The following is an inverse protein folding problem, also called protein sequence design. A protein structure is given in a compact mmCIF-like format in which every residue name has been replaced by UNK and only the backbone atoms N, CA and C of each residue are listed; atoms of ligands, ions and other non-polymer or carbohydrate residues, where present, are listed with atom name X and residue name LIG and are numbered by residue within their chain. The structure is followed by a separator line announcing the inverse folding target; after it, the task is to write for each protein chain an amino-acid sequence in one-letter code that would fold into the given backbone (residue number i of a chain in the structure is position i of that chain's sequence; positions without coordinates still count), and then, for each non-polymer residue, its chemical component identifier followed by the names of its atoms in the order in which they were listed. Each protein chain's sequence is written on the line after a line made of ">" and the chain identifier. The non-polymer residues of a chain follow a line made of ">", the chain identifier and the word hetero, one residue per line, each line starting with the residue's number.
data_IF_559944599546
#
_entry.id   IF_559944599546
#
_cell.length_a   1.000
_cell.length_b   1.000
_cell.length_c   1.000
_cell.angle_alpha   90.00
_cell.angle_beta   90.00
_cell.angle_gamma   90.00
#
_symmetry.space_group_name_H-M   'P 1'
#
loop_
_entity.id
_entity.type
_entity.pdbx_description
1 polymer ?
#
# COMPACT_ATOMS: atom_id res chain seq x y z
N UNK A 1 -5.22 -13.55 -27.49
CA UNK A 1 -4.59 -12.39 -27.01
C UNK A 1 -6.47 -11.62 -26.60
N UNK A 2 -7.00 -11.71 -25.35
CA UNK A 2 -8.20 -11.20 -24.53
C UNK A 2 -7.80 -9.50 -25.34
N UNK A 3 -9.37 -9.97 -25.74
CA UNK A 3 -9.93 -8.61 -26.54
C UNK A 3 -10.10 -7.42 -25.59
N UNK A 4 -9.69 -6.59 -25.32
CA UNK A 4 -9.87 -5.59 -23.87
C UNK A 4 -10.18 -4.49 -24.91
N UNK A 5 -10.86 -3.72 -24.38
CA UNK A 5 -11.71 -2.88 -25.30
C UNK A 5 -11.95 -1.03 -23.94
N UNK A 6 -11.21 -0.04 -24.79
CA UNK A 6 -11.56 1.17 -24.21
C UNK A 6 -13.03 1.40 -24.01
N UNK A 7 -13.09 2.12 -22.44
CA UNK A 7 -14.52 2.38 -21.90
C UNK A 7 -15.70 2.83 -22.94
N UNK A 8 -14.96 3.79 -24.30
CA UNK A 8 -16.03 4.09 -24.82
C UNK A 8 -15.96 2.86 -25.99
N UNK A 9 -15.43 2.33 -25.99
CA UNK A 9 -15.84 0.84 -27.27
C UNK A 9 -16.51 0.37 -26.23
N UNK A 10 -16.48 -0.48 -25.03
CA UNK A 10 -17.02 -1.47 -24.24
C UNK A 10 -18.62 -0.86 -23.79
N UNK A 11 -18.77 0.73 -23.89
CA UNK A 11 -19.98 1.13 -23.91
C UNK A 11 -20.65 1.12 -25.33
N UNK A 12 -20.12 1.43 -26.54
CA UNK A 12 -20.78 0.58 -27.60
C UNK A 12 -20.83 -0.61 -27.84
N UNK A 13 -20.40 -1.78 -27.49
CA UNK A 13 -20.85 -2.70 -27.28
C UNK A 13 -22.24 -3.71 -26.42
N UNK A 14 -22.00 -2.72 -25.65
CA UNK A 14 -23.36 -2.63 -24.57
C UNK A 14 -24.20 -2.57 -24.78
N UNK A 15 -24.72 -1.51 -26.41
CA UNK A 15 -25.29 0.06 -26.30
C UNK A 15 -25.63 0.78 -25.47
N UNK A 16 -24.21 1.08 -24.38
CA UNK A 16 -25.22 2.22 -23.56
C UNK A 16 -24.17 3.42 -23.59
N UNK A 17 -24.36 4.70 -23.92
CA UNK A 17 -24.30 6.09 -23.49
C UNK A 17 -22.57 5.73 -23.02
N UNK A 18 -21.43 5.95 -23.56
CA UNK A 18 -19.96 6.23 -22.97
C UNK A 18 -19.99 6.86 -21.74
N UNK A 19 -20.68 8.14 -21.57
CA UNK A 19 -20.35 9.00 -20.08
C UNK A 19 -21.30 8.12 -19.30
N UNK A 20 -22.61 7.37 -19.24
CA UNK A 20 -22.94 6.44 -18.72
C UNK A 20 -22.27 5.64 -18.13
N UNK A 21 -21.75 4.94 -19.17
CA UNK A 21 -20.56 3.39 -18.64
C UNK A 21 -19.16 4.10 -17.51
N UNK A 22 -18.86 5.51 -18.21
CA UNK A 22 -17.73 5.99 -17.37
C UNK A 22 -18.45 6.58 -15.50
N UNK A 23 -19.45 6.83 -15.10
CA UNK A 23 -20.74 7.20 -14.29
C UNK A 23 -20.44 5.36 -13.73
N UNK A 24 -21.01 4.17 -14.53
CA UNK A 24 -21.39 3.14 -13.54
C UNK A 24 -19.98 2.54 -12.89
N UNK A 25 -18.52 2.99 -13.78
CA UNK A 25 -17.39 2.41 -13.57
C UNK A 25 -16.94 3.21 -12.41
N UNK A 26 -17.13 4.81 -11.83
CA UNK A 26 -16.88 5.11 -11.14
C UNK A 26 -17.73 5.09 -9.86
N UNK A 27 -18.79 4.85 -9.44
CA UNK A 27 -19.95 4.36 -8.57
C UNK A 27 -19.89 3.34 -8.63
N UNK A 28 -19.31 2.20 -9.59
CA UNK A 28 -18.77 0.62 -8.76
C UNK A 28 -17.46 1.04 -8.16
N UNK A 29 -16.29 2.35 -7.75
CA UNK A 29 -15.43 2.19 -7.12
C UNK A 29 -13.93 1.69 -8.50
N UNK A 30 -14.09 1.17 -9.84
CA UNK A 30 -13.67 1.05 -10.63
C UNK A 30 -12.79 2.21 -11.20
N UNK A 31 -13.40 3.21 -11.40
CA UNK A 31 -12.46 4.49 -11.89
C UNK A 31 -12.44 5.69 -10.33
N UNK A 32 -11.43 6.09 -10.58
CA UNK A 32 -11.55 7.79 -10.04
C UNK A 32 -11.18 8.87 -10.25
N UNK A 33 -12.19 9.57 -10.64
CA UNK A 33 -11.53 11.21 -10.68
C UNK A 33 -10.34 12.03 -10.03
N UNK A 34 -9.62 12.08 -10.80
CA UNK A 34 -8.35 12.86 -10.09
C UNK A 34 -8.14 14.09 -11.38
N UNK A 35 -7.70 15.32 -11.48
CA UNK A 35 -7.82 16.37 -12.22
C UNK A 35 -8.51 16.02 -13.40
N UNK A 36 -9.22 15.92 -13.11
CA UNK A 36 -9.85 16.08 -14.89
C UNK A 36 -9.99 14.30 -15.41
N UNK A 37 -8.98 14.24 -15.07
CA UNK A 37 -8.54 12.86 -15.82
C UNK A 37 -9.68 11.54 -14.76
N UNK A 38 -9.73 9.89 -15.76
CA UNK A 38 -10.06 9.11 -15.30
C UNK A 38 -8.97 8.08 -14.93
N UNK A 39 -8.90 7.95 -13.53
CA UNK A 39 -7.56 6.52 -13.01
C UNK A 39 -8.08 5.64 -12.75
N UNK A 40 -7.57 4.23 -13.38
CA UNK A 40 -7.56 2.63 -12.96
C UNK A 40 -7.64 2.96 -11.27
N UNK A 41 -8.52 2.48 -10.58
CA UNK A 41 -8.52 2.09 -9.04
C UNK A 41 -7.90 0.58 -8.66
N UNK A 42 -7.26 0.04 -7.69
CA UNK A 42 -7.05 -1.16 -7.03
C UNK A 42 -8.15 -1.92 -7.51
N UNK A 43 -9.40 -1.70 -7.29
CA UNK A 43 -10.54 -2.54 -7.45
C UNK A 43 -10.96 -2.70 -8.62
N UNK A 44 -10.41 -2.01 -9.47
CA UNK A 44 -10.79 -1.94 -11.09
C UNK A 44 -9.97 -2.70 -11.95
N UNK A 45 -8.49 -2.38 -11.28
CA UNK A 45 -7.68 -3.35 -12.02
C UNK A 45 -8.00 -4.53 -11.69
N UNK A 46 -8.30 -5.34 -10.33
CA UNK A 46 -8.96 -6.79 -10.08
C UNK A 46 -10.05 -7.33 -10.66
N UNK A 47 -11.02 -6.24 -11.51
CA UNK A 47 -11.50 -6.64 -12.08
C UNK A 47 -11.15 -6.79 -13.64
N UNK A 48 -9.87 -6.49 -13.96
CA UNK A 48 -9.25 -6.65 -15.01
C UNK A 48 -9.25 -5.78 -15.75
N UNK A 49 -9.22 -4.57 -15.26
CA UNK A 49 -9.08 -3.26 -15.83
C UNK A 49 -7.57 -2.92 -16.34
N UNK A 50 -6.90 -2.28 -17.07
CA UNK A 50 -5.29 -1.98 -16.95
C UNK A 50 -5.06 -1.16 -17.90
N UNK A 51 -3.40 0.02 -17.90
CA UNK A 51 -3.53 0.55 -18.98
C UNK A 51 -2.93 0.36 -20.44
N UNK A 52 -3.35 0.93 -20.95
CA UNK A 52 -2.95 0.51 -22.41
C UNK A 52 -2.00 2.18 -23.03
N UNK A 53 -1.23 2.37 -23.53
CA UNK A 53 -0.98 3.38 -24.26
C UNK A 53 -0.92 3.41 -25.51
N UNK A 54 -1.38 4.38 -26.61
CA UNK A 54 -1.42 4.70 -28.02
C UNK A 54 -1.17 6.35 -28.10
N UNK A 55 0.05 6.10 -28.96
CA UNK A 55 0.08 6.89 -29.68
C UNK A 55 -0.60 8.44 -30.10
N UNK A 56 -1.59 8.21 -30.48
CA UNK A 56 -2.31 9.69 -30.69
C UNK A 56 -3.28 9.63 -29.31
N UNK A 57 -3.64 9.00 -28.28
CA UNK A 57 -4.47 8.66 -27.57
C UNK A 57 -4.01 9.24 -25.90
N UNK A 58 -2.64 8.58 -25.77
CA UNK A 58 -2.21 8.47 -24.25
C UNK A 58 -2.22 7.63 -23.53
N UNK A 59 -2.12 7.58 -22.57
CA UNK A 59 -2.33 6.38 -21.45
C UNK A 59 -3.43 6.33 -21.20
N UNK A 60 -4.61 5.37 -21.07
CA UNK A 60 -6.00 5.05 -21.02
C UNK A 60 -5.59 3.94 -20.43
N UNK A 61 -7.87 3.54 -19.77
CA UNK A 61 -8.09 2.84 -19.13
C UNK A 61 -8.95 1.19 -20.32
N UNK A 62 -8.41 -0.32 -20.37
CA UNK A 62 -9.22 -1.05 -21.10
C UNK A 62 -10.13 -2.06 -20.36
N UNK A 63 -10.72 -2.63 -20.43
CA UNK A 63 -11.86 -3.79 -19.97
C UNK A 63 -11.70 -4.61 -20.79
N UNK A 64 -11.86 -6.39 -20.58
CA UNK A 64 -13.04 -7.30 -20.46
C UNK A 64 -13.93 -7.11 -21.21
N UNK A 65 -14.52 -7.59 -22.12
CA UNK A 65 -15.79 -7.51 -22.89
C UNK A 65 -16.88 -7.76 -21.40
N UNK A 66 -16.36 -8.73 -21.31
CA UNK A 66 -17.10 -9.65 -20.08
C UNK A 66 -17.41 -9.01 -18.73
N UNK A 67 -16.58 -7.52 -18.71
CA UNK A 67 -16.49 -6.89 -17.47
C UNK A 67 -17.76 -6.96 -16.64
N UNK A 68 -17.92 -7.70 -15.29
CA UNK A 68 -19.04 -7.24 -14.45
C UNK A 68 -18.88 -5.69 -13.56
N UNK A 69 -19.68 -5.12 -13.32
CA UNK A 69 -19.99 -4.10 -12.78
C UNK A 69 -20.64 -4.46 -11.72
N UNK A 70 -20.56 -4.36 -10.38
CA UNK A 70 -21.09 -4.37 -9.17
C UNK A 70 -21.64 -2.87 -8.79
N UNK A 71 -22.88 -2.58 -9.33
CA UNK A 71 -23.33 -1.19 -8.91
C UNK A 71 -24.27 -1.29 -7.60
N UNK A 72 -24.50 -2.59 -6.94
CA UNK A 72 -25.31 -3.14 -5.45
C UNK A 72 -24.18 -2.82 -4.64
N UNK A 73 -22.69 -3.24 -4.60
CA UNK A 73 -21.74 -3.31 -3.65
C UNK A 73 -21.42 -2.03 -2.78
N UNK A 74 -21.45 -1.19 -4.24
CA UNK A 74 -20.93 0.54 -3.61
C UNK A 74 -22.48 1.28 -4.08
N UNK A 75 -22.07 2.23 -3.19
CA UNK A 75 -22.88 3.58 -3.76
C UNK A 75 -22.75 4.70 -4.25
N UNK A 76 -21.58 4.66 -4.41
CA UNK A 76 -20.71 5.80 -5.25
C UNK A 76 -20.25 6.83 -4.31
N UNK A 77 -21.08 7.05 -3.02
CA UNK A 77 -20.96 8.31 -2.03
C UNK A 77 -19.54 7.98 -1.69
N UNK A 78 -18.81 9.42 -1.20
CA UNK A 78 -17.19 9.95 -1.05
C UNK A 78 -17.66 9.83 0.96
N UNK A 79 -16.82 8.67 1.55
CA UNK A 79 -16.81 8.94 3.00
C UNK A 79 -15.79 9.91 3.80
N UNK A 80 -15.76 10.52 4.67
CA UNK A 80 -15.32 10.97 5.32
C UNK A 80 -14.09 10.23 6.38
N UNK A 81 -13.41 10.48 7.01
CA UNK A 81 -12.75 9.65 8.02
C UNK A 81 -13.47 9.66 9.37
N UNK A 82 -14.71 10.30 9.68
CA UNK A 82 -15.74 10.38 11.03
C UNK A 82 -15.99 8.88 10.41
N UNK A 83 -17.32 8.94 8.90
CA UNK A 83 -18.05 8.27 8.68
C UNK A 83 -17.37 7.17 8.39
N UNK A 84 -15.87 6.78 7.58
CA UNK A 84 -15.51 5.30 7.68
C UNK A 84 -15.38 4.92 9.60
N UNK A 85 -14.79 5.83 10.35
CA UNK A 85 -14.54 5.36 11.76
C UNK A 85 -15.97 4.89 12.23
N UNK A 86 -17.64 5.97 11.93
CA UNK A 86 -18.42 5.07 12.67
C UNK A 86 -18.28 3.85 12.49
N UNK A 87 -18.55 3.20 10.86
CA UNK A 87 -18.26 1.97 10.32
C UNK A 87 -17.37 0.79 11.73
N UNK A 88 -16.40 1.75 11.70
CA UNK A 88 -15.29 0.47 12.04
C UNK A 88 -15.61 0.81 14.09
N UNK A 89 -16.09 1.40 14.08
CA UNK A 89 -16.07 1.68 15.87
C UNK A 89 -14.60 2.76 15.91
N UNK A 90 -14.22 3.43 15.31
CA UNK A 90 -12.63 4.14 15.56
C UNK A 90 -13.09 5.62 15.56
N UNK A 91 -12.42 6.53 16.53
CA UNK A 91 -12.47 7.89 16.12
C UNK A 91 -11.66 8.16 15.22
N UNK A 92 -12.26 9.48 14.00
CA UNK A 92 -11.76 10.03 12.78
C UNK A 92 -10.45 10.12 12.88
N UNK A 93 -9.62 10.81 13.85
CA UNK A 93 -8.30 10.86 14.33
C UNK A 93 -7.46 9.70 13.67
N UNK A 94 -7.83 8.42 14.62
CA UNK A 94 -7.52 7.20 14.51
C UNK A 94 -7.40 6.43 12.86
N UNK A 95 -8.88 6.60 12.72
CA UNK A 95 -8.59 6.42 10.88
C UNK A 95 -7.62 7.18 10.00
N UNK A 96 -7.60 8.50 10.56
CA UNK A 96 -6.34 9.40 9.85
C UNK A 96 -4.99 8.81 9.89
N UNK A 97 -4.86 8.38 10.95
CA UNK A 97 -3.51 7.36 11.67
C UNK A 97 -3.20 6.20 10.63
N UNK A 98 -4.40 5.39 10.57
CA UNK A 98 -4.27 3.93 10.02
C UNK A 98 -3.91 4.51 8.63
N UNK A 99 -4.88 5.40 8.18
CA UNK A 99 -4.93 5.32 6.32
C UNK A 99 -3.08 5.95 6.11
N UNK A 100 -2.35 7.47 6.87
CA UNK A 100 -1.50 7.76 6.95
C UNK A 100 -0.38 6.69 7.27
N UNK A 101 -0.38 5.53 8.02
CA UNK A 101 0.26 4.86 8.35
C UNK A 101 0.23 3.75 6.54
N UNK A 102 -0.70 3.34 6.23
CA UNK A 102 -0.73 2.39 4.87
C UNK A 102 -0.24 3.01 3.44
N UNK A 103 0.48 4.24 4.11
CA UNK A 103 0.87 5.51 3.14
C UNK A 103 -0.19 6.10 2.22
N UNK A 104 -1.80 6.17 2.40
CA UNK A 104 -2.70 6.53 1.28
C UNK A 104 -2.52 7.84 1.60
N UNK A 105 -2.63 8.80 2.80
CA UNK A 105 -2.76 10.04 3.02
C UNK A 105 -1.21 10.62 3.89
N UNK A 106 -1.02 11.75 3.93
CA UNK A 106 0.02 12.77 4.90
C UNK A 106 0.01 13.76 4.98
N UNK A 107 -0.02 14.24 6.45
CA UNK A 107 -0.40 15.38 7.16
C UNK A 107 0.70 16.28 6.64
N UNK A 108 0.06 17.48 6.50
CA UNK A 108 1.18 18.58 5.94
C UNK A 108 0.56 19.95 6.93
N UNK A 109 0.92 21.09 6.67
CA UNK A 109 0.70 22.37 7.57
C UNK A 109 -0.88 22.57 6.83
N UNK A 110 -1.30 22.36 5.68
CA UNK A 110 -2.44 22.56 5.14
C UNK A 110 -3.89 21.40 5.69
N UNK A 111 -3.25 20.60 6.26
CA UNK A 111 -4.30 19.70 6.56
C UNK A 111 -3.67 17.88 5.56
N UNK A 112 -4.77 16.90 5.46
CA UNK A 112 -4.43 15.78 5.33
C UNK A 112 -4.77 15.70 3.31
N UNK A 113 -3.39 15.42 2.95
CA UNK A 113 -3.20 15.20 1.45
C UNK A 113 -3.13 13.55 0.78
N UNK A 114 -3.97 13.78 0.01
CA UNK A 114 -3.90 12.18 -0.88
C UNK A 114 -2.88 12.04 -1.59
N UNK A 115 -2.26 11.14 -1.32
CA UNK A 115 -0.64 10.22 -1.83
C UNK A 115 -1.33 9.27 -3.75
N UNK A 116 -0.85 9.44 -4.42
CA UNK A 116 -0.91 8.55 -5.32
C UNK A 116 -1.66 6.93 -5.07
N UNK A 117 -0.81 6.74 -4.02
CA UNK A 117 -1.36 5.16 -3.41
C UNK A 117 -2.58 5.62 -2.99
N UNK A 118 -2.83 6.33 -2.32
CA UNK A 118 -4.14 6.69 -1.53
C UNK A 118 -5.70 6.68 -2.92
N UNK A 119 -4.95 7.40 -3.73
CA UNK A 119 -5.67 7.24 -5.41
C UNK A 119 -6.76 6.64 -5.84
N UNK A 120 -5.41 5.31 -5.97
CA UNK A 120 -5.68 3.92 -6.48
C UNK A 120 -6.46 3.48 -5.59
N UNK A 121 -6.86 3.47 -3.97
CA UNK A 121 -7.54 3.16 -3.27
C UNK A 121 -9.22 3.48 -3.26
N UNK A 122 -9.38 5.03 -4.15
CA UNK A 122 -10.40 5.51 -3.92
C UNK A 122 -10.68 6.99 -3.06
N UNK A 123 -9.28 7.26 -3.27
CA UNK A 123 -8.66 8.70 -1.97
C UNK A 123 -9.68 9.75 -3.17
N UNK A 124 -10.11 10.82 -2.49
CA UNK A 124 -10.02 12.21 -3.51
C UNK A 124 -10.07 13.53 -2.42
N UNK A 125 -9.17 14.50 -2.57
CA UNK A 125 -8.93 15.56 -2.18
C UNK A 125 -10.02 16.52 -1.83
N UNK A 126 -10.14 17.11 -0.69
CA UNK A 126 -11.41 17.77 -0.46
C UNK A 126 -10.72 19.13 -0.10
N UNK A 127 -11.29 20.57 0.28
CA UNK A 127 -10.91 21.70 0.59
C UNK A 127 -12.11 22.09 1.31
N UNK A 128 -11.97 22.28 2.86
CA UNK A 128 -13.21 23.36 3.31
C UNK A 128 -13.43 24.60 2.66
N UNK A 129 -14.19 24.96 2.45
CA UNK A 129 -14.04 26.74 1.91
C UNK A 129 -13.96 27.87 3.10
N UNK A 130 -14.41 27.50 3.77
CA UNK A 130 -14.28 28.61 5.10
C UNK A 130 -13.23 28.82 5.88
N UNK A 131 -12.31 27.26 6.23
CA UNK A 131 -10.93 27.27 6.66
C UNK A 131 -9.53 26.71 5.72
N UNK A 132 -10.27 26.86 4.70
CA UNK A 132 -9.29 26.48 3.59
C UNK A 132 -8.33 25.17 4.03
N UNK A 133 -8.56 24.35 4.91
CA UNK A 133 -8.13 22.91 5.25
C UNK A 133 -8.31 22.00 4.02
N UNK A 134 -7.70 21.34 3.82
CA UNK A 134 -7.71 20.01 3.16
C UNK A 134 -8.01 19.15 3.92
N UNK A 135 -8.35 18.31 3.34
CA UNK A 135 -8.79 16.66 4.28
C UNK A 135 -9.26 15.76 2.84
N UNK A 136 -9.60 14.67 2.68
CA UNK A 136 -9.38 13.66 1.97
C UNK A 136 -10.70 12.67 2.57
N UNK A 137 -11.37 12.37 1.45
CA UNK A 137 -12.68 11.57 1.23
C UNK A 137 -12.47 10.43 0.69
N UNK A 138 -13.30 9.69 0.97
CA UNK A 138 -12.66 8.13 0.25
C UNK A 138 -13.87 7.69 -0.30
N UNK A 139 -13.93 7.01 -1.97
CA UNK A 139 -15.02 5.58 -2.14
C UNK A 139 -15.67 4.97 -1.23
N UNK A 140 -16.83 4.68 -1.41
CA UNK A 140 -17.22 3.64 -0.03
C UNK A 140 -17.29 2.64 -0.01
N UNK A 141 -16.30 1.84 -1.14
CA UNK A 141 -15.67 0.58 -1.31
C UNK A 141 -14.61 0.89 0.26
N UNK A 142 -14.07 1.23 0.33
CA UNK A 142 -12.99 1.96 1.21
C UNK A 142 -13.24 0.95 2.62
N UNK A 143 -14.98 0.65 2.95
CA UNK A 143 -15.23 -0.24 4.05
C UNK A 143 -14.66 -1.71 4.08
N UNK A 144 -14.78 -2.16 2.44
CA UNK A 144 -14.24 -3.19 2.27
C UNK A 144 -13.05 -3.75 1.94
N UNK A 145 -11.94 -2.62 1.80
CA UNK A 145 -10.62 -2.73 1.33
C UNK A 145 -9.81 -3.69 2.55
N UNK A 146 -9.11 -4.97 1.73
CA UNK A 146 -9.07 -6.10 3.01
C UNK A 146 -7.37 -5.60 3.82
N UNK A 147 -7.03 -4.49 2.99
CA UNK A 147 -5.33 -3.57 4.15
C UNK A 147 -5.90 -2.81 5.02
N UNK A 148 -6.85 -2.02 5.10
CA UNK A 148 -7.46 -1.22 6.27
C UNK A 148 -8.26 -2.20 6.85
N UNK A 149 -9.28 -3.17 6.56
CA UNK A 149 -9.83 -4.00 7.43
C UNK A 149 -8.70 -4.93 8.80
N UNK A 150 -7.48 -5.20 8.00
CA UNK A 150 -6.55 -6.00 9.06
C UNK A 150 -5.90 -4.92 9.42
N UNK A 151 -5.62 -3.60 8.93
CA UNK A 151 -5.40 -2.40 10.08
C UNK A 151 -6.14 -2.31 11.14
N UNK A 152 -7.03 -2.32 11.05
CA UNK A 152 -8.25 -1.98 11.85
C UNK A 152 -8.51 -3.41 12.73
N UNK A 153 -8.28 -4.43 12.32
CA UNK A 153 -8.33 -5.94 13.10
C UNK A 153 -7.16 -6.02 14.01
N UNK A 154 -5.96 -5.82 13.56
CA UNK A 154 -5.05 -5.57 14.21
C UNK A 154 -4.79 -4.67 15.08
N UNK A 155 -4.89 -3.50 14.87
CA UNK A 155 -5.33 -1.99 15.83
C UNK A 155 -6.17 -2.94 16.99
N UNK A 156 -7.55 -2.75 16.78
CA UNK A 156 -8.62 -3.64 17.92
C UNK A 156 -8.31 -4.88 18.96
N UNK A 157 -7.13 -5.48 18.21
CA UNK A 157 -6.25 -6.60 19.01
C UNK A 157 -7.40 -7.61 18.74
N UNK A 158 -8.39 -7.73 17.39
CA UNK A 158 -9.48 -9.01 17.67
C UNK A 158 -8.53 -10.49 17.38
N UNK A 159 -7.62 -10.57 16.71
CA UNK A 159 -6.99 -11.19 16.32
C UNK A 159 -5.81 -11.83 17.29
N UNK A 160 -5.62 -11.08 18.27
CA UNK A 160 -4.64 -11.57 18.95
C UNK A 160 -4.45 -12.76 19.60
N UNK A 161 -5.81 -13.47 19.96
CA UNK A 161 -5.40 -15.07 20.40
C UNK A 161 -5.09 -15.81 18.98
N UNK A 162 -5.33 -15.64 17.66
CA UNK A 162 -5.23 -16.36 16.57
C UNK A 162 -3.85 -16.43 16.15
N UNK A 163 -3.07 -15.39 16.77
CA UNK A 163 -1.61 -14.78 16.86
C UNK A 163 -0.71 -15.00 17.96
N UNK A 164 -1.48 -15.32 18.58
CA UNK A 164 -0.61 -15.94 19.87
C UNK A 164 0.22 -16.96 19.86
N UNK A 165 1.45 -16.80 20.28
CA UNK A 165 2.73 -17.77 19.56
C UNK A 165 2.43 -18.93 20.66
N UNK A 166 1.65 -18.97 21.78
CA UNK A 166 1.27 -20.26 22.78
C UNK A 166 0.96 -21.44 22.28
N UNK A 167 -0.02 -21.38 21.24
CA UNK A 167 -0.45 -22.59 20.17
C UNK A 167 0.64 -23.17 19.12
N UNK A 168 1.55 -22.37 19.18
CA UNK A 168 2.88 -23.02 17.90
C UNK A 168 4.43 -22.61 18.64
N UNK A 169 4.32 -22.55 20.05
CA UNK A 169 6.08 -22.59 20.29
C UNK A 169 6.86 -23.91 20.11
N UNK A 170 6.59 -25.16 19.95
CA UNK A 170 7.16 -25.97 19.43
C UNK A 170 6.96 -26.51 17.61
N UNK A 171 5.89 -26.43 17.12
CA UNK A 171 5.55 -26.22 15.82
C UNK A 171 6.07 -25.19 14.82
N UNK A 172 6.48 -23.65 15.70
CA UNK A 172 6.53 -22.78 14.29
C UNK A 172 8.20 -22.85 14.66
N UNK A 173 8.98 -23.19 15.72
CA UNK A 173 10.26 -23.39 15.53
C UNK A 173 10.95 -24.15 14.12
N UNK A 174 10.07 -25.47 14.05
CA UNK A 174 9.94 -26.22 13.27
C UNK A 174 10.17 -26.13 12.01
N UNK A 175 9.22 -25.07 11.30
CA UNK A 175 9.00 -24.80 10.56
C UNK A 175 8.75 -23.81 9.41
N UNK A 176 9.46 -22.71 10.46
CA UNK A 176 9.35 -21.56 9.78
C UNK A 176 10.96 -20.48 9.94
N UNK A 177 11.56 -19.76 8.89
CA UNK A 177 12.84 -20.00 8.57
C UNK A 177 13.54 -18.93 10.04
N UNK A 178 12.57 -18.32 10.73
CA UNK A 178 13.03 -17.05 12.08
C UNK A 178 13.69 -17.53 13.02
N UNK A 179 15.13 -17.46 12.85
CA UNK A 179 15.67 -18.15 13.55
C UNK A 179 16.39 -17.10 14.58
N UNK A 180 16.52 -16.24 14.55
CA UNK A 180 17.50 -15.30 15.12
C UNK A 180 16.58 -13.62 15.82
N UNK A 181 16.81 -13.80 17.17
CA UNK A 181 16.28 -12.94 17.98
C UNK A 181 16.86 -11.81 18.00
N UNK A 182 16.33 -10.54 17.72
CA UNK A 182 17.35 -9.07 17.81
C UNK A 182 17.09 -8.52 19.27
N UNK A 183 18.02 -7.46 19.37
CA UNK A 183 17.57 -6.66 20.85
C UNK A 183 16.56 -6.19 21.31
N UNK A 184 15.12 -5.99 19.97
CA UNK A 184 14.12 -4.99 20.59
C UNK A 184 13.03 -6.25 20.62
N UNK A 185 13.47 -7.30 19.96
CA UNK A 185 12.48 -8.65 20.59
C UNK A 185 11.78 -9.18 19.36
N UNK A 186 12.32 -8.88 17.84
CA UNK A 186 12.08 -9.61 17.14
C UNK A 186 12.81 -10.94 16.60
N UNK A 187 11.71 -11.60 16.06
CA UNK A 187 12.50 -12.94 15.07
C UNK A 187 12.85 -13.16 14.08
N UNK A 188 14.14 -12.76 13.41
CA UNK A 188 14.18 -12.40 12.13
C UNK A 188 14.96 -13.89 11.29
N UNK A 189 14.95 -13.76 9.64
CA UNK A 189 15.07 -15.10 8.88
C UNK A 189 16.66 -15.01 8.57
N UNK A 190 17.19 -13.79 8.96
CA UNK A 190 18.81 -13.99 8.42
C UNK A 190 19.57 -13.54 9.57
N UNK A 191 20.74 -13.48 9.77
CA UNK A 191 21.89 -13.12 10.17
C UNK A 191 22.27 -11.38 9.46
N UNK A 192 21.79 -10.82 8.76
CA UNK A 192 22.18 -10.12 7.73
C UNK A 192 20.49 -9.03 8.61
N UNK A 193 19.42 -9.36 8.28
CA UNK A 193 18.26 -9.06 8.94
C UNK A 193 18.82 -8.60 9.82
N UNK A 194 19.30 -9.29 11.34
CA UNK A 194 19.09 -8.96 12.65
C UNK A 194 20.35 -8.14 12.55
N UNK A 195 21.16 -8.14 11.94
CA UNK A 195 22.26 -7.07 12.13
C UNK A 195 21.59 -5.75 11.76
N UNK A 196 20.42 -5.37 10.72
CA UNK A 196 19.80 -4.26 10.52
C UNK A 196 18.99 -3.87 11.60
N UNK A 197 18.24 -4.80 11.80
CA UNK A 197 17.12 -4.40 13.11
C UNK A 197 17.58 -4.00 14.16
N UNK A 198 19.07 -4.22 14.79
CA UNK A 198 19.48 -4.33 15.76
C UNK A 198 20.23 -2.77 15.40
N UNK A 199 20.65 -2.37 14.47
CA UNK A 199 21.51 -1.65 14.58
C UNK A 199 20.36 -0.47 14.68
N UNK A 200 18.97 -0.79 13.68
CA UNK A 200 17.44 0.82 13.49
C UNK A 200 17.32 0.70 14.95
N UNK A 201 17.54 -0.41 15.55
CA UNK A 201 16.60 0.00 17.22
C UNK A 201 17.88 0.61 18.01
N UNK A 202 19.34 0.51 18.18
CA UNK A 202 19.80 1.08 18.72
C UNK A 202 20.16 3.04 18.05
N UNK A 203 19.72 3.05 16.41
CA UNK A 203 19.95 4.03 16.22
C UNK A 203 18.17 4.94 16.58
N UNK A 204 17.60 4.68 17.25
CA UNK A 204 16.32 4.92 17.83
C UNK A 204 15.32 5.03 16.71
N UNK A 205 15.59 3.95 15.36
CA UNK A 205 14.73 4.13 14.37
C UNK A 205 13.57 3.54 14.13
N UNK A 206 12.26 3.78 14.64
CA UNK A 206 11.31 3.40 14.15
C UNK A 206 11.36 2.73 13.21
N UNK A 207 11.09 1.11 13.50
CA UNK A 207 10.32 0.27 12.42
C UNK A 207 9.61 -1.01 12.59
N UNK A 208 9.31 -1.44 11.79
CA UNK A 208 8.23 -2.89 11.58
C UNK A 208 9.26 -3.86 10.74
N UNK A 209 9.35 -5.15 11.37
CA UNK A 209 9.82 -6.00 10.74
C UNK A 209 8.47 -7.06 9.68
N UNK A 210 8.80 -7.31 9.06
CA UNK A 210 8.21 -8.23 7.77
C UNK A 210 6.62 -7.44 7.58
N UNK A 211 6.11 -6.04 7.28
CA UNK A 211 5.14 -4.99 6.79
C UNK A 211 5.16 -5.87 5.33
N UNK A 212 3.52 -5.97 5.29
CA UNK A 212 3.14 -6.45 3.79
C UNK A 212 3.10 -5.05 3.11
N UNK A 213 3.22 -5.22 1.52
CA UNK A 213 2.97 -3.66 1.20
C UNK A 213 1.56 -3.52 1.37
N UNK A 214 0.85 -2.32 0.73
CA UNK A 214 -0.15 -2.07 1.16
C UNK A 214 -1.02 -1.91 -0.19
N UNK A 215 -0.51 -2.98 -1.17
CA UNK A 215 -1.20 -3.51 -2.72
C UNK A 215 -1.49 -4.58 -2.38
N UNK A 216 -2.06 -5.24 -3.08
CA UNK A 216 -2.89 -6.59 -3.56
C UNK A 216 -2.25 -7.56 -3.68
N UNK A 217 -0.96 -7.33 -4.20
CA UNK A 217 0.21 -8.60 -4.29
C UNK A 217 0.64 -8.60 -2.87
N UNK A 218 0.57 -10.24 -2.44
CA UNK A 218 1.00 -10.38 -1.36
C UNK A 218 2.46 -10.82 -0.92
N UNK A 219 3.41 -9.30 -1.31
CA UNK A 219 4.51 -9.31 -1.04
C UNK A 219 4.99 -8.72 0.20
N UNK A 220 6.10 -9.00 0.94
CA UNK A 220 6.13 -8.57 2.08
C UNK A 220 7.81 -7.98 2.13
N UNK A 221 7.80 -6.54 2.55
CA UNK A 221 9.33 -6.13 3.14
C UNK A 221 9.84 -6.48 4.01
N UNK A 222 11.25 -6.59 3.96
CA UNK A 222 11.86 -7.12 5.12
C UNK A 222 11.89 -5.96 6.82
N UNK A 223 11.60 -4.64 6.36
CA UNK A 223 11.32 -3.77 7.21
C UNK A 223 10.53 -2.44 6.83
N UNK A 224 9.86 -1.98 7.55
CA UNK A 224 9.23 -0.53 7.02
C UNK A 224 9.23 0.84 8.32
N UNK A 225 9.48 1.79 7.53
CA UNK A 225 10.14 2.74 8.71
C UNK A 225 9.35 3.89 8.54
N UNK A 226 8.14 4.16 9.64
CA UNK A 226 6.92 4.97 8.90
C UNK A 226 7.22 6.33 9.15
N UNK A 227 8.44 7.01 9.22
CA UNK A 227 9.22 8.67 9.28
C UNK A 227 8.90 8.95 8.27
N UNK A 228 9.57 8.33 7.62
CA UNK A 228 10.13 8.58 5.84
C UNK A 228 8.78 7.12 5.06
N UNK A 229 8.25 6.49 5.28
CA UNK A 229 7.41 5.91 4.45
C UNK A 229 8.09 4.97 3.71
N UNK A 230 9.44 4.36 3.79
CA UNK A 230 10.04 3.90 3.18
C UNK A 230 10.26 2.53 3.76
N UNK A 231 10.49 1.71 2.35
CA UNK A 231 10.84 0.12 2.82
C UNK A 231 12.15 0.13 2.58
N UNK A 232 12.75 -1.04 3.26
CA UNK A 232 14.10 -1.92 3.49
C UNK A 232 13.92 -3.48 2.76
N UNK A 233 14.91 -3.15 1.51
CA UNK A 233 15.16 -4.65 1.60
C UNK A 233 16.18 -5.26 1.53
N UNK A 234 16.80 -6.30 1.88
CA UNK A 234 17.73 -6.83 1.99
C UNK A 234 18.03 -7.62 1.26
N UNK A 235 19.02 -7.67 0.59
CA UNK A 235 19.19 -8.89 -0.91
C UNK A 235 20.03 -10.02 -0.57
N UNK A 236 20.72 -10.00 0.63
CA UNK A 236 21.12 -11.44 1.28
C UNK A 236 20.33 -11.98 2.23
N UNK A 237 21.01 -13.61 2.20
CA UNK A 237 20.11 -14.42 3.03
C UNK A 237 21.30 -15.56 3.28
N UNK A 238 20.91 -16.72 4.78
CA UNK A 238 22.45 -17.09 5.29
C UNK A 238 22.91 -18.33 4.18
N UNK A 239 21.80 -18.52 3.57
CA UNK A 239 22.66 -19.29 2.13
C UNK A 239 22.95 -18.59 0.68
N UNK A 240 23.24 -17.22 0.93
CA UNK A 240 23.90 -16.54 -0.39
C UNK A 240 23.15 -15.10 -0.20
N UNK A 241 23.06 -14.76 -1.72
CA UNK A 241 22.04 -13.97 -2.26
C UNK A 241 21.02 -14.10 -3.17
N UNK A 242 20.04 -12.89 -3.04
CA UNK A 242 19.31 -13.15 -3.89
C UNK A 242 18.77 -12.63 -5.15
N UNK A 243 18.78 -13.33 -6.21
CA UNK A 243 19.71 -13.80 -7.35
C UNK A 243 19.01 -11.92 -8.12
N UNK A 244 19.70 -11.56 -9.03
CA UNK A 244 19.58 -10.19 -9.97
C UNK A 244 18.06 -9.94 -10.51
N UNK A 245 17.63 -11.27 -10.74
CA UNK A 245 16.14 -11.52 -11.68
C UNK A 245 15.16 -10.88 -10.23
N UNK A 246 15.39 -11.75 -9.39
CA UNK A 246 14.73 -11.28 -8.18
C UNK A 246 14.26 -9.87 -7.70
N UNK A 247 15.68 -9.63 -7.55
CA UNK A 247 16.04 -8.14 -7.05
C UNK A 247 15.30 -6.80 -8.03
N UNK A 248 15.47 -7.32 -9.45
CA UNK A 248 14.73 -6.40 -10.43
C UNK A 248 13.32 -6.10 -10.33
N UNK A 249 12.61 -7.44 -9.95
CA UNK A 249 11.34 -7.76 -10.54
C UNK A 249 10.49 -6.97 -9.45
N UNK A 250 11.65 -7.21 -7.70
CA UNK A 250 11.15 -6.49 -6.77
C UNK A 250 11.39 -4.71 -7.07
N UNK A 251 12.18 -4.33 -7.40
CA UNK A 251 12.25 -2.88 -7.83
C UNK A 251 11.76 -2.01 -8.69
N UNK A 252 11.20 -3.23 -9.61
CA UNK A 252 10.07 -2.75 -10.87
C UNK A 252 8.71 -2.60 -9.99
N UNK A 253 8.40 -3.49 -9.25
CA UNK A 253 7.34 -3.25 -8.42
C UNK A 253 6.66 -2.37 -7.36
N UNK A 254 8.02 -2.09 -6.57
CA UNK A 254 8.44 -0.75 -5.85
C UNK A 254 8.02 0.87 -6.59
N UNK A 255 8.71 0.72 -7.88
CA UNK A 255 8.39 1.60 -8.71
C UNK A 255 7.36 1.85 -9.03
N UNK A 256 6.36 0.93 -9.58
CA UNK A 256 5.08 1.45 -10.48
C UNK A 256 4.26 1.77 -9.25
N UNK A 257 4.34 1.33 -7.90
CA UNK A 257 3.45 1.64 -7.02
C UNK A 257 4.33 2.78 -6.31
N UNK A 258 5.12 4.01 -6.44
CA UNK A 258 5.78 5.13 -6.17
C UNK A 258 6.23 4.63 -4.69
N UNK A 259 6.34 3.30 -4.43
CA UNK A 259 7.00 3.07 -3.08
C UNK A 259 8.35 3.39 -3.33
N UNK A 260 8.90 4.16 -1.80
CA UNK A 260 10.24 4.45 -1.39
C UNK A 260 11.37 2.92 -0.83
N UNK A 261 12.14 2.66 -1.47
CA UNK A 261 12.90 1.70 -0.93
C UNK A 261 14.25 2.12 -0.67
N UNK A 262 14.44 1.03 0.22
CA UNK A 262 16.10 1.21 0.45
C UNK A 262 16.46 -0.29 0.26
N UNK A 263 17.78 -0.23 -0.49
CA UNK A 263 18.46 -1.23 -0.91
C UNK A 263 19.51 -1.30 -0.02
N UNK A 264 19.74 -3.00 1.03
CA UNK A 264 21.01 -3.13 1.36
C UNK A 264 21.27 -4.32 0.76
N UNK A 265 22.59 -4.28 -0.17
CA UNK A 265 23.34 -5.94 -0.49
C UNK A 265 24.22 -6.46 0.96
N UNK A 266 24.40 -8.10 0.68
CA UNK A 266 24.68 -8.64 1.13
C UNK A 266 26.16 -8.20 1.83
N UNK A 267 27.11 -7.07 1.41
CA UNK A 267 28.39 -6.49 1.54
C UNK A 267 28.42 -5.58 2.41
N UNK A 268 26.85 -4.53 1.98
CA UNK A 268 27.13 -3.66 3.11
C UNK A 268 25.88 -3.96 4.23
N UNK A 269 25.83 -4.89 4.86
CA UNK A 269 25.18 -5.30 5.73
C UNK A 269 26.55 -5.29 6.58
N UNK A 270 27.89 -5.28 6.67
CA UNK A 270 28.75 -5.18 7.55
C UNK A 270 29.31 -3.81 7.72
N UNK A 271 28.57 -2.77 6.90
CA UNK A 271 28.81 -1.30 7.17
C UNK A 271 28.14 -0.70 7.31
N UNK A 272 26.57 -0.60 8.19
CA UNK A 272 25.91 -0.48 8.02
C UNK A 272 25.70 1.40 8.92
N UNK A 273 26.60 1.70 9.48
CA UNK A 273 26.89 2.51 10.30
C UNK A 273 27.48 4.22 8.99
N UNK A 274 28.21 3.31 8.28
CA UNK A 274 28.28 4.17 7.03
C UNK A 274 27.82 4.72 6.10
N UNK A 275 26.90 3.43 5.52
CA UNK A 275 25.29 2.89 4.62
C UNK A 275 24.00 3.81 4.86
N UNK A 276 23.52 3.43 6.21
CA UNK A 276 22.53 3.21 6.62
C UNK A 276 21.71 5.36 6.86
N UNK A 277 22.96 5.26 6.89
CA UNK A 277 22.54 6.65 7.91
C UNK A 277 22.29 7.76 6.56
N UNK A 278 23.17 7.39 5.41
CA UNK A 278 23.51 8.42 4.51
C UNK A 278 21.74 7.72 3.91
N UNK A 279 21.70 7.10 3.37
CA UNK A 279 20.23 6.39 3.04
C UNK A 279 19.13 6.73 3.35
N UNK A 280 18.98 6.55 5.03
CA UNK A 280 17.99 7.11 5.69
C UNK A 280 17.65 8.62 5.70
N UNK A 281 18.59 9.53 5.60
CA UNK A 281 18.51 11.31 5.44
C UNK A 281 17.67 11.55 3.88
N UNK A 282 17.96 10.54 3.02
CA UNK A 282 17.31 10.61 1.78
C UNK A 282 15.62 11.17 2.22
N UNK A 283 15.31 9.89 3.03
CA UNK A 283 13.94 9.95 3.62
C UNK A 283 13.63 11.07 4.97
N UNK A 284 14.33 11.97 4.62
CA UNK A 284 13.93 12.79 6.37
C UNK A 284 14.30 12.14 7.48
N UNK A 285 14.53 10.72 7.79
CA UNK A 285 14.93 9.88 8.75
C UNK A 285 16.63 9.96 9.21
N UNK A 286 16.33 10.73 10.65
CA UNK A 286 17.93 10.84 11.21
C UNK A 286 17.87 9.21 11.77
N UNK A 287 19.43 9.17 12.16
CA UNK A 287 19.86 8.45 12.93
C UNK A 287 21.65 8.94 13.36
N UNK A 288 20.94 9.09 14.74
CA UNK A 288 22.17 9.79 15.24
C UNK A 288 21.68 11.15 15.14
#
# INVERSE_FOLDING_TARGET
>A
MSDKLSTSALAKLRNVDAKQLFSDLSKAGYLSRHEGQWLLTDLGAKFGGEYVEHPKFGKFVVWPENLLIDLMATGGNTLTATQVGEYFKLNPKKVNQLLSELGWIKKEDEGWIATPSGIRVGAKQREDKSSQQKFVVWHDSIRHNPHLRQSVVEFLGQDAQTHATDKSYSSFRQKFEAKHRTLDGHYVRSTGELLIDNWLYLAGVIHAYQRPLPIEELVMSDFYLPLGKVYIQYWGTDSGEISLKQQEKTRQLYAAHEFNLIEISADEVHQLDDVLPEKLRQFGIKAY
#
